data_IF_127056508398
#
_entry.id   IF_127056508398
#
_cell.length_a   1.000
_cell.length_b   1.000
_cell.length_c   1.000
_cell.angle_alpha   90.00
_cell.angle_beta   90.00
_cell.angle_gamma   90.00
#
_symmetry.space_group_name_H-M   'P 1'
#
loop_
_entity.id
_entity.type
_entity.pdbx_description
1 polymer ?
#
# COMPACT_ATOMS: atom_id res chain seq x y z
N UNK A 1 -6.03 5.93 23.61
CA UNK A 1 -6.19 5.25 22.52
C UNK A 1 -5.01 4.58 22.22
N UNK A 2 -3.89 3.77 23.06
CA UNK A 2 -2.95 2.95 22.62
C UNK A 2 -2.42 1.91 23.25
N UNK A 3 -3.26 1.03 24.16
CA UNK A 3 -3.25 -0.28 24.40
C UNK A 3 -2.49 -1.29 23.79
N UNK A 4 -3.60 -1.35 22.59
CA UNK A 4 -2.94 -2.63 21.44
C UNK A 4 -2.25 -2.13 20.65
N UNK A 5 -1.61 -1.51 20.87
CA UNK A 5 0.26 -0.99 20.19
C UNK A 5 1.01 -1.48 20.77
N UNK A 6 0.61 -1.58 22.67
CA UNK A 6 1.99 -1.66 23.24
C UNK A 6 1.69 -2.99 24.07
N UNK A 7 0.52 -3.52 23.22
CA UNK A 7 0.29 -5.26 23.57
C UNK A 7 1.63 -6.12 22.28
N UNK A 8 0.57 -5.65 21.08
CA UNK A 8 1.34 -5.73 20.08
C UNK A 8 2.95 -5.53 20.32
N UNK A 9 3.13 -4.84 20.92
CA UNK A 9 4.64 -4.51 20.62
C UNK A 9 5.56 -5.20 21.59
N UNK A 10 5.06 -5.43 22.60
CA UNK A 10 5.58 -6.46 24.33
C UNK A 10 5.19 -7.78 23.02
N UNK A 11 4.15 -8.75 22.48
CA UNK A 11 3.78 -9.39 22.05
C UNK A 11 5.27 -9.92 20.71
N UNK A 12 5.55 -9.18 20.28
CA UNK A 12 6.79 -8.92 18.98
C UNK A 12 7.90 -9.94 19.91
N UNK A 13 8.26 -8.55 20.81
CA UNK A 13 9.64 -8.66 21.34
C UNK A 13 9.65 -10.08 22.29
N UNK A 14 8.64 -10.72 22.53
CA UNK A 14 9.33 -11.97 23.34
C UNK A 14 9.59 -13.35 21.93
N UNK A 15 9.25 -12.81 20.42
CA UNK A 15 9.65 -14.20 20.05
C UNK A 15 11.56 -14.06 19.91
N UNK A 16 11.78 -15.07 19.28
CA UNK A 16 13.30 -15.27 19.06
C UNK A 16 13.61 -13.95 18.02
N UNK A 17 15.07 -13.93 18.06
CA UNK A 17 15.31 -13.01 17.16
C UNK A 17 14.97 -13.19 15.58
N UNK A 18 15.57 -14.20 15.16
CA UNK A 18 15.08 -14.37 13.61
C UNK A 18 13.65 -14.87 13.43
N UNK A 19 12.45 -15.00 14.19
CA UNK A 19 10.88 -14.82 14.07
C UNK A 19 10.87 -13.20 13.40
N UNK A 20 11.29 -12.39 14.80
CA UNK A 20 11.16 -10.57 14.73
C UNK A 20 11.61 -10.44 13.30
N UNK A 21 12.98 -10.99 12.90
CA UNK A 21 13.57 -10.62 11.41
C UNK A 21 12.67 -11.12 10.60
N UNK A 22 12.23 -12.19 10.54
CA UNK A 22 11.59 -12.59 9.52
C UNK A 22 10.06 -11.58 9.58
N UNK A 23 9.57 -11.06 10.47
CA UNK A 23 8.58 -10.55 10.50
C UNK A 23 8.70 -9.18 9.72
N UNK A 24 10.05 -8.43 10.07
CA UNK A 24 10.45 -7.33 9.76
C UNK A 24 10.55 -7.34 8.47
N UNK A 25 10.82 -8.29 7.92
CA UNK A 25 11.00 -8.75 6.01
C UNK A 25 9.88 -8.93 5.70
N UNK A 26 8.36 -9.70 6.44
CA UNK A 26 7.26 -9.70 5.59
C UNK A 26 6.28 -8.30 5.53
N UNK A 27 6.36 -7.69 6.59
CA UNK A 27 6.29 -6.14 6.84
C UNK A 27 6.19 -5.01 5.95
N UNK A 28 7.95 -5.36 5.95
CA UNK A 28 8.54 -4.61 4.41
C UNK A 28 8.29 -4.70 3.20
N UNK A 29 8.20 -6.09 2.92
CA UNK A 29 7.14 -6.48 1.54
C UNK A 29 6.04 -6.24 1.34
N UNK A 30 5.17 -5.85 2.03
CA UNK A 30 3.71 -5.54 2.17
C UNK A 30 3.79 -4.04 2.13
N UNK A 31 4.22 -3.20 3.13
CA UNK A 31 4.22 -1.87 2.92
C UNK A 31 5.02 -1.29 1.96
N UNK A 32 5.99 -1.53 1.21
CA UNK A 32 6.95 -1.20 -0.17
C UNK A 32 5.76 -1.19 -0.92
N UNK A 33 5.40 -2.19 -1.35
CA UNK A 33 4.08 -2.95 -2.24
C UNK A 33 3.10 -1.90 -2.22
N UNK A 34 2.81 -1.65 -1.05
CA UNK A 34 1.65 -0.81 -1.12
C UNK A 34 1.87 0.89 -1.15
N UNK A 35 3.29 1.14 -0.88
CA UNK A 35 3.63 2.35 -1.24
C UNK A 35 4.08 2.60 -2.46
N UNK A 36 4.65 1.29 -3.28
CA UNK A 36 4.60 1.34 -5.01
C UNK A 36 3.28 1.63 -5.50
N UNK A 37 2.24 0.25 -5.23
CA UNK A 37 0.76 0.34 -5.72
C UNK A 37 0.37 2.29 -5.89
N UNK A 38 0.78 2.73 -4.44
CA UNK A 38 0.01 4.09 -4.30
C UNK A 38 0.76 5.36 -5.37
N UNK A 39 1.75 5.07 -5.44
CA UNK A 39 2.68 5.92 -6.41
C UNK A 39 2.23 5.33 -7.42
N UNK A 40 2.48 4.58 -8.18
CA UNK A 40 1.46 4.20 -9.47
C UNK A 40 -0.35 4.55 -9.20
N UNK A 41 -0.86 4.48 -8.16
CA UNK A 41 -2.05 5.13 -8.53
C UNK A 41 -2.31 6.78 -8.80
N UNK A 42 -1.18 7.45 -8.02
CA UNK A 42 -1.00 8.61 -8.52
C UNK A 42 -0.71 8.86 -9.70
N UNK A 43 -0.16 8.33 -10.38
CA UNK A 43 0.44 8.76 -11.94
C UNK A 43 -0.58 8.67 -13.22
N UNK A 44 -1.33 7.17 -12.71
CA UNK A 44 -2.64 6.92 -13.48
C UNK A 44 -4.05 8.03 -13.58
N UNK A 45 -3.74 8.91 -12.48
CA UNK A 45 -5.08 10.19 -12.20
C UNK A 45 -5.33 10.98 -13.29
N UNK A 46 -3.44 11.46 -14.32
CA UNK A 46 -4.06 12.12 -15.23
C UNK A 46 -4.61 10.80 -16.82
N UNK A 47 -4.91 9.64 -17.16
CA UNK A 47 -5.58 8.87 -17.37
C UNK A 47 -6.83 8.69 -17.50
N UNK A 48 -7.28 9.32 -15.99
CA UNK A 48 -9.09 9.20 -15.93
C UNK A 48 -9.11 10.72 -16.22
N UNK A 49 -9.04 11.42 -16.54
CA UNK A 49 -9.16 12.75 -17.22
C UNK A 49 -10.18 12.65 -18.34
N UNK A 50 -11.57 13.12 -18.49
CA UNK A 50 -12.26 13.08 -19.46
C UNK A 50 -12.38 13.61 -20.98
N UNK A 51 -11.34 14.33 -20.62
CA UNK A 51 -10.77 15.38 -21.79
C UNK A 51 -9.25 14.55 -22.36
N UNK A 52 -9.37 13.62 -21.63
CA UNK A 52 -7.88 12.81 -22.61
C UNK A 52 -8.44 11.41 -22.88
N UNK A 53 -10.05 11.45 -22.46
CA UNK A 53 -10.72 9.66 -22.90
C UNK A 53 -10.65 9.84 -24.54
N UNK A 54 -9.77 9.46 -25.17
CA UNK A 54 -9.87 8.96 -26.76
C UNK A 54 -10.84 8.16 -27.11
N UNK A 55 -11.62 7.45 -25.89
CA UNK A 55 -12.56 6.28 -26.11
C UNK A 55 -13.82 7.21 -26.22
N UNK A 56 -14.15 8.11 -25.89
CA UNK A 56 -14.76 8.79 -25.49
C UNK A 56 -15.31 10.08 -26.69
N UNK A 57 -15.25 9.08 -27.99
CA UNK A 57 -15.13 9.57 -29.03
C UNK A 57 -16.99 9.73 -29.51
N UNK A 58 -17.77 10.38 -28.22
CA UNK A 58 -19.35 10.39 -28.80
C UNK A 58 -19.58 10.36 -30.27
N UNK A 59 -20.63 9.24 -30.09
CA UNK A 59 -21.13 8.75 -31.76
C UNK A 59 -22.22 10.26 -31.80
N UNK A 60 -21.74 11.26 -32.33
CA UNK A 60 -22.30 12.21 -32.91
C UNK A 60 -22.19 12.07 -34.62
N UNK A 61 -23.44 12.12 -34.91
CA UNK A 61 -24.20 12.45 -36.32
C UNK A 61 -23.76 11.18 -36.95
#
# INVERSE_FOLDING_TARGET
MTTKLTEIKEMILQLPPEEINQLIREINETVSTTDFMKLAETGFDEWNDPEEDIYNNDTKS
#
